data_IF_327736540683
#
_entry.id   IF_327736540683
#
_cell.length_a   1.000
_cell.length_b   1.000
_cell.length_c   1.000
_cell.angle_alpha   90.00
_cell.angle_beta   90.00
_cell.angle_gamma   90.00
#
_symmetry.space_group_name_H-M   'P 1'
#
loop_
_entity.id
_entity.type
_entity.pdbx_description
1 polymer ?
#
# COMPACT_ATOMS: atom_id res chain seq x y z
N UNK A 1 -31.29 -8.88 -7.94
CA UNK A 1 -29.82 -8.59 -8.11
C UNK A 1 -29.27 -9.43 -7.09
N UNK A 2 -28.87 -10.28 -7.57
CA UNK A 2 -27.66 -11.04 -6.04
C UNK A 2 -26.00 -10.35 -6.00
N UNK A 3 -26.30 -9.50 -5.09
CA UNK A 3 -24.78 -8.69 -5.00
C UNK A 3 -23.49 -9.72 -4.90
N UNK A 4 -22.69 -9.41 -5.66
CA UNK A 4 -21.15 -10.04 -6.17
C UNK A 4 -19.95 -9.37 -5.67
N UNK A 5 -20.05 -8.36 -5.38
CA UNK A 5 -19.05 -7.88 -4.77
C UNK A 5 -17.94 -7.69 -4.74
N UNK A 6 -18.12 -8.13 -3.44
CA UNK A 6 -17.27 -9.18 -2.18
C UNK A 6 -16.37 -10.03 -2.71
N UNK A 7 -17.00 -11.00 -3.56
CA UNK A 7 -16.64 -12.10 -3.69
C UNK A 7 -15.73 -11.91 -4.97
N UNK A 8 -15.55 -10.74 -6.13
CA UNK A 8 -15.66 -10.37 -7.07
C UNK A 8 -14.09 -9.90 -6.57
N UNK A 9 -14.40 -8.46 -6.27
CA UNK A 9 -12.87 -8.08 -5.34
C UNK A 9 -12.02 -8.77 -4.41
N UNK A 10 -12.32 -10.01 -4.18
CA UNK A 10 -11.84 -10.70 -3.26
C UNK A 10 -11.38 -11.78 -3.98
N UNK A 11 -11.40 -12.18 -5.45
CA UNK A 11 -10.95 -12.96 -6.07
C UNK A 11 -10.10 -12.34 -7.01
N UNK A 12 -10.11 -11.29 -6.80
CA UNK A 12 -9.06 -9.66 -8.01
C UNK A 12 -9.34 -8.77 -8.43
N UNK A 13 -10.98 -8.70 -8.86
CA UNK A 13 -11.45 -8.01 -9.98
C UNK A 13 -11.39 -6.60 -9.05
N UNK A 14 -9.86 -5.94 -9.07
CA UNK A 14 -9.36 -4.44 -8.47
C UNK A 14 -8.22 -4.73 -9.08
N UNK A 15 -8.17 -2.96 -9.28
CA UNK A 15 -6.72 -2.50 -9.89
C UNK A 15 -7.03 -0.98 -9.58
N UNK A 16 -5.44 -0.54 -9.03
CA UNK A 16 -5.01 0.82 -9.09
C UNK A 16 -5.12 1.59 -10.71
N UNK A 17 -5.28 2.74 -10.29
CA UNK A 17 -5.57 3.71 -11.30
C UNK A 17 -5.20 4.95 -10.92
N UNK A 18 -3.96 5.56 -11.57
CA UNK A 18 -3.29 6.92 -11.27
C UNK A 18 -3.69 8.25 -12.35
N UNK A 19 -4.37 8.72 -12.15
CA UNK A 19 -4.58 10.35 -12.40
C UNK A 19 -3.69 11.27 -12.02
N UNK A 20 -3.26 11.76 -13.38
CA UNK A 20 -2.55 13.22 -13.57
C UNK A 20 -2.65 14.51 -14.14
N UNK A 21 -1.99 15.38 -13.01
CA UNK A 21 -2.86 16.90 -13.41
C UNK A 21 -1.42 17.29 -13.92
N UNK A 22 -1.64 18.94 -14.05
CA UNK A 22 -0.79 19.91 -14.35
C UNK A 22 0.05 20.09 -13.07
N UNK A 23 -0.39 19.96 -12.18
CA UNK A 23 0.47 19.73 -10.94
C UNK A 23 0.81 18.67 -10.34
N UNK A 24 0.20 17.37 -10.76
CA UNK A 24 1.36 16.33 -10.95
C UNK A 24 1.15 15.35 -11.89
N UNK A 25 2.60 15.65 -12.39
CA UNK A 25 3.06 14.68 -13.96
C UNK A 25 3.54 13.80 -13.90
N UNK A 26 3.61 13.53 -12.77
CA UNK A 26 4.27 12.18 -12.34
C UNK A 26 5.76 12.02 -13.07
N UNK A 27 6.39 12.81 -13.31
CA UNK A 27 7.60 12.54 -13.49
C UNK A 27 8.61 14.34 -13.07
N UNK A 28 9.19 13.95 -12.29
CA UNK A 28 9.98 14.97 -11.38
C UNK A 28 10.99 15.78 -11.84
N UNK A 29 11.47 15.38 -13.30
CA UNK A 29 12.43 16.03 -14.17
C UNK A 29 11.82 17.00 -14.68
N UNK A 30 10.08 17.02 -15.55
CA UNK A 30 9.36 18.32 -15.69
C UNK A 30 9.42 19.41 -14.87
N UNK A 31 10.27 20.62 -15.09
CA UNK A 31 9.92 21.85 -14.59
C UNK A 31 9.63 23.05 -15.58
N UNK A 32 8.01 23.02 -15.14
CA UNK A 32 7.60 24.03 -16.06
C UNK A 32 6.92 24.92 -15.31
N UNK A 33 7.27 25.31 -14.09
CA UNK A 33 6.44 26.56 -13.12
C UNK A 33 5.07 25.49 -12.54
N UNK A 34 4.50 24.03 -13.07
CA UNK A 34 3.55 24.36 -12.54
C UNK A 34 3.40 22.82 -11.53
N UNK A 35 4.44 22.04 -11.99
CA UNK A 35 4.86 20.53 -11.68
C UNK A 35 5.47 20.73 -10.47
N UNK A 36 4.48 20.11 -8.95
CA UNK A 36 4.98 20.30 -7.89
C UNK A 36 6.24 18.93 -8.00
N UNK A 37 6.48 18.43 -8.86
CA UNK A 37 7.45 17.24 -8.99
C UNK A 37 8.12 16.43 -7.68
N UNK A 38 6.78 16.02 -7.46
CA UNK A 38 6.49 14.67 -6.46
C UNK A 38 7.93 13.74 -6.93
N UNK A 39 7.87 13.29 -6.04
CA UNK A 39 8.97 11.47 -6.13
C UNK A 39 8.05 10.89 -6.88
N UNK A 40 8.99 10.66 -7.98
CA UNK A 40 7.87 9.89 -9.15
C UNK A 40 9.25 9.49 -10.24
N UNK A 41 10.66 9.71 -10.60
CA UNK A 41 11.58 9.55 -10.72
C UNK A 41 11.39 10.21 -12.37
N UNK A 42 12.03 9.49 -13.03
CA UNK A 42 11.78 9.78 -14.96
C UNK A 42 12.17 8.74 -15.58
N UNK A 43 12.06 7.50 -15.76
CA UNK A 43 12.79 6.66 -16.42
C UNK A 43 11.24 6.04 -16.97
N UNK A 44 10.45 5.67 -15.90
CA UNK A 44 9.29 5.02 -16.18
C UNK A 44 8.06 5.81 -16.78
N UNK A 45 7.44 5.69 -17.65
CA UNK A 45 6.45 6.65 -18.15
C UNK A 45 5.16 5.84 -17.49
N UNK A 46 4.69 4.83 -17.22
CA UNK A 46 3.72 4.88 -16.69
C UNK A 46 3.53 3.36 -15.67
N UNK A 47 2.46 2.93 -15.17
CA UNK A 47 2.41 1.83 -13.84
C UNK A 47 3.51 2.09 -12.45
N UNK A 48 3.94 1.29 -11.66
CA UNK A 48 4.50 1.87 -10.65
C UNK A 48 6.08 2.68 -11.32
N UNK A 49 6.40 3.79 -10.79
CA UNK A 49 7.79 4.72 -11.30
C UNK A 49 8.28 4.28 -10.85
N UNK A 50 9.57 4.66 -10.74
CA UNK A 50 11.09 4.54 -10.27
C UNK A 50 10.67 4.56 -8.49
N UNK A 51 10.17 6.05 -8.31
CA UNK A 51 9.56 6.64 -6.71
C UNK A 51 8.30 6.85 -6.62
N UNK A 52 7.24 6.56 -7.31
CA UNK A 52 6.31 6.58 -6.76
C UNK A 52 5.53 4.96 -7.49
N UNK A 53 4.67 4.50 -6.23
CA UNK A 53 4.41 3.52 -6.21
C UNK A 53 3.24 3.10 -5.73
N UNK A 54 2.49 2.40 -6.37
CA UNK A 54 1.41 1.59 -6.23
C UNK A 54 0.88 0.35 -4.95
N UNK A 55 0.78 0.69 -3.69
CA UNK A 55 0.36 -0.19 -2.56
C UNK A 55 -1.62 -0.97 -2.74
N UNK A 56 -1.98 -1.88 -3.20
CA UNK A 56 -2.99 -2.40 -2.60
C UNK A 56 -2.50 -3.26 -1.60
N UNK A 57 -3.14 -2.77 -0.87
CA UNK A 57 -2.73 -3.94 0.51
C UNK A 57 -4.25 -4.67 0.77
N UNK A 58 -3.96 -6.14 1.23
CA UNK A 58 -5.39 -6.68 0.90
C UNK A 58 -4.99 -7.81 1.80
N UNK A 59 -6.57 -8.18 2.79
CA UNK A 59 -6.03 -10.13 3.45
C UNK A 59 -6.73 -10.61 2.15
N UNK A 60 -6.41 -12.04 2.53
CA UNK A 60 -6.75 -13.24 1.98
C UNK A 60 -6.34 -14.17 2.70
N UNK A 61 -7.00 -15.81 2.14
CA UNK A 61 -7.09 -16.55 3.07
C UNK A 61 -6.71 -17.79 1.77
N UNK A 62 -6.04 -18.98 2.39
CA UNK A 62 -6.58 -20.37 1.29
C UNK A 62 -6.61 -21.20 2.03
N UNK A 63 -7.19 -21.95 1.08
CA UNK A 63 -7.78 -23.22 1.32
C UNK A 63 -6.21 -24.18 1.81
N UNK A 64 -6.38 -25.40 2.27
CA UNK A 64 -5.03 -26.79 1.75
C UNK A 64 -4.32 -27.16 0.73
N UNK A 65 -5.63 -27.00 -0.04
CA UNK A 65 -4.74 -27.04 -1.60
C UNK A 65 -3.92 -25.84 -2.02
N UNK A 66 -4.22 -24.47 -1.35
CA UNK A 66 -3.64 -23.27 -1.85
C UNK A 66 -4.41 -22.21 -2.96
N UNK A 67 -6.07 -23.13 -2.86
CA UNK A 67 -6.91 -22.35 -3.84
C UNK A 67 -7.86 -21.01 -2.75
N UNK A 68 -7.55 -19.67 -3.15
CA UNK A 68 -8.29 -18.67 -2.31
C UNK A 68 -9.92 -18.89 -2.12
N UNK A 69 -9.82 -18.51 -0.59
CA UNK A 69 -10.97 -19.25 -0.10
C UNK A 69 -11.96 -17.89 0.42
N UNK A 70 -13.30 -18.00 -0.08
CA UNK A 70 -14.04 -16.98 0.34
C UNK A 70 -15.25 -17.32 0.96
N UNK A 71 -15.86 -17.10 2.20
CA UNK A 71 -17.18 -17.34 2.76
C UNK A 71 -18.48 -16.26 2.35
N UNK A 72 -19.01 -16.30 1.30
CA UNK A 72 -20.39 -15.72 1.20
C UNK A 72 -21.38 -15.71 2.05
N UNK A 73 -21.74 -16.23 3.09
CA UNK A 73 -22.42 -16.43 4.19
C UNK A 73 -21.93 -15.79 5.44
N UNK A 74 -20.75 -15.07 4.91
CA UNK A 74 -20.17 -14.40 6.07
C UNK A 74 -20.66 -12.83 6.33
N UNK A 75 -21.92 -12.39 6.68
CA UNK A 75 -22.59 -11.43 6.87
C UNK A 75 -21.44 -10.34 7.58
N UNK A 76 -21.15 -10.30 8.31
CA UNK A 76 -20.35 -9.41 9.21
C UNK A 76 -18.94 -8.94 8.83
N UNK A 77 -18.63 -9.71 7.60
CA UNK A 77 -17.04 -9.50 6.93
C UNK A 77 -16.39 -10.15 6.82
N UNK A 78 -15.86 -10.53 5.78
CA UNK A 78 -14.61 -11.65 5.82
C UNK A 78 -13.57 -10.95 6.15
N UNK A 79 -12.42 -11.71 6.58
CA UNK A 79 -11.38 -11.55 7.10
C UNK A 79 -10.50 -12.31 6.90
N UNK A 80 -9.16 -12.47 6.01
CA UNK A 80 -8.37 -13.48 5.89
C UNK A 80 -7.21 -13.38 6.82
N UNK A 81 -6.40 -14.38 6.71
CA UNK A 81 -5.15 -14.90 7.81
C UNK A 81 -3.90 -13.94 7.48
N UNK A 82 -4.17 -13.72 5.82
CA UNK A 82 -2.49 -13.33 5.08
C UNK A 82 -2.32 -12.11 4.66
N UNK A 83 -1.68 -11.08 4.77
CA UNK A 83 -1.86 -10.11 4.64
C UNK A 83 -0.91 -9.77 3.32
N UNK A 84 -1.96 -9.15 1.98
CA UNK A 84 -0.40 -9.18 0.32
C UNK A 84 -0.76 -8.18 0.31
N UNK A 85 0.49 -7.57 -0.54
CA UNK A 85 0.62 -6.31 -0.86
C UNK A 85 0.80 -6.68 -2.53
N UNK A 86 -0.29 -5.94 -3.60
CA UNK A 86 -0.46 -5.85 -4.75
C UNK A 86 -0.51 -7.32 -5.24
N UNK A 87 -1.00 -8.23 -4.66
CA UNK A 87 -1.37 -9.81 -4.66
C UNK A 87 -0.13 -11.11 -4.14
N UNK A 88 0.96 -9.66 -4.14
CA UNK A 88 2.13 -10.89 -3.61
C UNK A 88 2.28 -10.94 -2.18
N UNK A 89 2.44 -12.27 -1.55
CA UNK A 89 2.41 -12.67 -0.43
C UNK A 89 3.81 -12.41 0.08
N UNK A 90 4.23 -11.41 1.05
CA UNK A 90 5.37 -11.02 1.72
C UNK A 90 6.58 -10.58 0.81
N UNK A 91 6.12 -9.55 -0.30
CA UNK A 91 7.06 -9.21 -1.28
C UNK A 91 7.66 -7.85 -0.16
N UNK A 92 8.79 -7.93 -1.13
CA UNK A 92 9.91 -6.67 -1.39
C UNK A 92 10.24 -5.74 -1.75
N UNK A 93 10.88 -4.83 -1.90
CA UNK A 93 10.56 -3.56 -2.72
C UNK A 93 12.45 -3.05 -2.40
N UNK A 94 13.68 -2.87 -3.45
CA UNK A 94 14.95 -2.71 -3.69
C UNK A 94 14.56 -1.38 -3.30
N UNK A 95 15.64 -0.47 -2.66
CA UNK A 95 14.89 1.36 -2.26
C UNK A 95 16.19 1.77 -2.57
N UNK A 96 16.54 2.82 -2.89
CA UNK A 96 17.70 3.56 -2.31
C UNK A 96 17.42 4.72 -1.80
N UNK A 97 18.35 5.30 -0.84
CA UNK A 97 18.37 6.15 0.26
C UNK A 97 17.89 7.42 -0.24
N UNK A 98 16.38 8.00 -0.38
CA UNK A 98 15.89 9.44 -1.67
C UNK A 98 14.60 9.05 -0.68
N UNK A 99 13.24 10.11 -1.37
CA UNK A 99 12.26 10.04 -1.15
C UNK A 99 11.12 9.50 -2.54
N UNK A 100 10.54 8.31 -1.75
CA UNK A 100 9.79 7.73 -2.26
C UNK A 100 8.16 8.22 -2.00
N UNK A 101 7.47 8.14 -3.11
CA UNK A 101 5.52 8.62 -3.09
C UNK A 101 5.21 6.69 -3.41
N UNK A 102 4.40 6.62 -1.76
CA UNK A 102 3.56 5.32 -1.62
C UNK A 102 2.18 5.71 -1.60
N UNK A 103 1.88 5.63 -2.75
CA UNK A 103 0.17 5.14 -2.76
C UNK A 103 -0.74 3.89 -2.20
N UNK A 104 -1.36 4.06 -1.23
CA UNK A 104 -1.75 3.26 -0.14
C UNK A 104 -3.44 3.26 -0.98
N UNK A 105 -3.60 1.97 -1.29
CA UNK A 105 -4.82 1.60 -1.24
C UNK A 105 -5.26 0.32 -0.07
N UNK A 106 -6.34 0.02 0.72
CA UNK A 106 -7.13 -0.70 1.23
C UNK A 106 -8.22 -1.52 0.44
N UNK A 107 -7.60 -2.57 0.06
CA UNK A 107 -8.60 -3.17 -1.10
C UNK A 107 -8.99 -4.76 -0.30
N UNK A 108 -8.85 -4.73 1.02
CA UNK A 108 -9.58 -5.39 1.71
C UNK A 108 -10.75 -5.57 1.67
N UNK A 109 -11.76 -6.56 1.93
CA UNK A 109 -13.21 -6.66 1.50
C UNK A 109 -13.93 -5.74 3.47
N UNK A 110 -13.17 -6.12 4.11
CA UNK A 110 -13.47 -5.80 5.33
C UNK A 110 -12.72 -5.91 6.82
N UNK A 111 -11.48 -5.81 6.66
CA UNK A 111 -10.06 -5.57 7.64
C UNK A 111 -9.75 -3.83 7.23
N UNK A 112 -10.22 -3.13 8.54
CA UNK A 112 -9.36 -1.77 8.77
C UNK A 112 -7.77 -1.96 8.62
N UNK A 113 -6.97 -1.18 8.40
CA UNK A 113 -5.41 -1.02 8.60
C UNK A 113 -5.11 -0.05 9.11
N UNK A 114 -4.55 0.07 10.10
CA UNK A 114 -3.25 1.00 10.66
C UNK A 114 -1.73 0.88 9.79
N UNK A 115 -0.98 1.55 9.18
CA UNK A 115 0.25 1.36 8.49
C UNK A 115 0.88 2.18 9.23
N UNK A 116 2.63 1.76 9.44
CA UNK A 116 3.34 2.75 9.99
C UNK A 116 4.79 2.33 9.26
N UNK A 117 5.30 3.10 8.67
CA UNK A 117 6.77 2.38 8.25
C UNK A 117 7.78 2.55 9.27
N UNK A 118 8.47 1.37 9.49
CA UNK A 118 9.39 1.15 11.15
C UNK A 118 10.73 0.38 10.10
N UNK A 119 11.57 0.60 11.22
CA UNK A 119 12.94 -0.11 11.00
C UNK A 119 12.87 -0.79 11.54
N UNK A 120 13.95 -2.12 11.38
CA UNK A 120 13.89 -3.08 12.25
C UNK A 120 15.36 -2.56 13.18
N UNK A 121 15.30 -3.06 14.54
CA UNK A 121 16.33 -2.82 15.47
C UNK A 121 16.32 -4.34 16.16
N UNK A 122 17.48 -4.36 16.10
CA UNK A 122 18.17 -5.88 16.66
C UNK A 122 18.10 -5.84 18.72
N UNK A 123 16.90 -6.67 18.74
CA UNK A 123 16.94 -6.63 20.62
C UNK A 123 15.20 -5.91 20.92
N UNK A 124 15.16 -5.85 21.95
CA UNK A 124 13.95 -5.48 22.54
C UNK A 124 13.70 -4.04 22.77
N UNK A 125 14.30 -2.66 22.28
CA UNK A 125 14.89 -1.23 22.48
C UNK A 125 14.28 -0.69 21.90
N UNK A 126 13.32 -1.67 20.63
CA UNK A 126 12.32 -0.46 20.12
C UNK A 126 10.75 -0.34 20.33
N UNK A 127 10.28 0.83 19.70
CA UNK A 127 9.20 1.36 20.43
C UNK A 127 7.88 0.01 20.08
N UNK A 128 7.88 -0.64 19.23
CA UNK A 128 6.99 -1.73 18.73
C UNK A 128 7.60 -3.09 18.66
N UNK A 129 7.28 -4.36 19.85
CA UNK A 129 7.46 -5.58 20.21
C UNK A 129 7.49 -6.26 18.18
N UNK A 130 8.75 -7.09 17.97
CA UNK A 130 8.60 -7.86 17.07
C UNK A 130 8.06 -9.06 17.06
N UNK A 131 7.50 -9.99 16.23
CA UNK A 131 7.40 -11.50 16.29
C UNK A 131 8.07 -12.12 17.86
N UNK A 132 7.16 -12.93 18.32
CA UNK A 132 7.61 -13.25 19.26
C UNK A 132 9.07 -14.39 19.18
N UNK A 133 9.79 -14.12 20.30
CA UNK A 133 10.75 -15.10 20.28
C UNK A 133 12.36 -14.66 18.64
N UNK A 134 11.77 -13.06 17.44
CA UNK A 134 12.63 -12.80 16.68
C UNK A 134 14.00 -12.25 16.97
N UNK A 135 14.10 -11.94 18.55
CA UNK A 135 14.75 -10.94 19.17
C UNK A 135 14.83 -9.68 18.11
N UNK A 136 14.04 -9.36 17.29
CA UNK A 136 14.16 -7.78 17.00
C UNK A 136 13.09 -6.89 17.55
N UNK A 137 12.78 -5.74 17.26
CA UNK A 137 11.58 -4.80 17.55
C UNK A 137 11.79 -3.70 16.60
N UNK A 138 10.91 -2.77 16.57
CA UNK A 138 10.80 -2.22 15.83
C UNK A 138 10.62 -0.65 15.82
N UNK A 139 11.02 0.63 15.38
CA UNK A 139 11.22 2.31 15.49
C UNK A 139 10.33 2.98 14.42
N UNK A 140 9.35 3.46 14.41
CA UNK A 140 8.53 4.15 13.27
C UNK A 140 9.91 4.69 12.82
N UNK A 141 9.43 4.94 11.46
CA UNK A 141 9.88 5.90 10.71
C UNK A 141 9.30 7.21 10.11
N UNK A 142 9.35 8.63 10.53
CA UNK A 142 8.29 9.59 9.86
C UNK A 142 8.15 9.30 8.60
N UNK A 143 6.76 9.99 8.34
CA UNK A 143 6.75 9.95 6.73
C UNK A 143 5.71 11.15 6.37
N UNK A 144 5.17 11.81 5.50
CA UNK A 144 4.35 12.61 5.24
C UNK A 144 2.79 12.24 4.50
N UNK A 145 1.88 12.33 4.64
CA UNK A 145 0.71 11.88 3.91
C UNK A 145 0.64 13.55 3.27
N UNK A 146 0.20 13.32 1.93
CA UNK A 146 0.19 14.25 0.86
C UNK A 146 -1.11 14.45 0.45
N UNK A 147 -1.52 13.24 0.17
CA UNK A 147 -3.02 13.27 -0.39
C UNK A 147 -4.07 12.17 0.32
N UNK A 148 -5.23 12.61 -0.13
CA UNK A 148 -6.62 11.21 0.26
C UNK A 148 -7.24 11.22 -0.49
N UNK A 149 -8.34 10.31 -0.66
CA UNK A 149 -9.12 10.07 -1.61
C UNK A 149 -10.04 11.35 -2.68
N UNK A 150 -10.28 12.57 -2.02
CA UNK A 150 -9.97 13.94 -2.40
C UNK A 150 -9.04 14.69 -3.02
N UNK A 151 -7.72 13.80 -3.43
CA UNK A 151 -6.71 14.36 -4.09
C UNK A 151 -5.61 14.98 -3.19
N UNK A 152 -4.79 15.76 -3.83
CA UNK A 152 -3.47 16.28 -3.21
C UNK A 152 -4.13 17.08 -1.97
N UNK A 153 -3.56 16.95 -0.85
CA UNK A 153 -3.46 18.25 0.33
C UNK A 153 -3.21 19.54 0.49
N UNK A 154 -3.74 20.26 0.60
CA UNK A 154 -3.56 22.01 0.63
C UNK A 154 -1.84 21.60 1.26
N UNK A 155 -1.31 21.10 2.36
CA UNK A 155 -0.30 20.80 3.49
C UNK A 155 -0.02 19.24 3.87
N UNK A 156 0.97 18.99 3.95
CA UNK A 156 1.53 17.80 4.36
C UNK A 156 1.06 17.77 5.51
N UNK A 157 0.57 16.06 6.17
CA UNK A 157 0.24 15.79 7.38
C UNK A 157 1.63 14.92 7.90
N UNK A 158 2.66 15.35 8.86
CA UNK A 158 3.29 14.45 9.05
C UNK A 158 3.09 13.06 10.19
#
# INVERSE_FOLDING_TARGET
MMDFTAQNVYKGNAAMMNYYSALDRGNEAIDDGVNLRFPSGSTLAWGNRDYDVNLTVADKAWDQAGQLWFNPFNTDGFLGDEMVVNWGYKPYLDVRARSYRFRILNGSVSRYVKIAVVREIKGNGGEFPGPKGSGVSYARVPFHMIANDGNIMEHTVP
#
